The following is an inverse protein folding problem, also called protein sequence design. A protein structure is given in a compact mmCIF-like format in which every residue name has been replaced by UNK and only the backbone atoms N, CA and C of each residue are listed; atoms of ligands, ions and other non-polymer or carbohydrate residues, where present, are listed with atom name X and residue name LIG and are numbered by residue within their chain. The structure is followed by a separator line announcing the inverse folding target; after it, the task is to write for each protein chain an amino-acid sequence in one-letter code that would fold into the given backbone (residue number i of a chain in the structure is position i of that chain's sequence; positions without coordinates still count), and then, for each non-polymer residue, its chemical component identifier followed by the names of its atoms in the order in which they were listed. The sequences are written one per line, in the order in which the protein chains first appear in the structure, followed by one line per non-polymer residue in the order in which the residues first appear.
data_IF_405958916452
#
_entry.id   IF_405958916452
#
_cell.length_a   1.000
_cell.length_b   1.000
_cell.length_c   1.000
_cell.angle_alpha   90.00
_cell.angle_beta   90.00
_cell.angle_gamma   90.00
#
_symmetry.space_group_name_H-M   'P 1'
#
loop_
_entity.id
_entity.type
_entity.pdbx_description
1 polymer ?
#
# COMPACT_ATOMS: atom_id res chain seq x y z
N UNK A 1 -54.54 16.89 0.19
CA UNK A 1 -54.31 16.71 2.11
C UNK A 1 -53.92 15.45 2.13
N UNK A 2 -52.42 15.18 2.93
CA UNK A 2 -51.24 15.94 2.91
C UNK A 2 -50.35 15.43 2.88
N UNK A 3 -49.53 16.87 2.19
CA UNK A 3 -48.32 16.45 2.04
C UNK A 3 -46.72 15.60 2.95
N UNK A 4 -46.35 15.04 2.38
CA UNK A 4 -44.59 14.79 3.18
C UNK A 4 -43.67 14.51 2.08
N UNK A 5 -43.06 16.16 1.55
CA UNK A 5 -42.13 16.06 0.98
C UNK A 5 -40.57 16.22 1.45
N UNK A 6 -39.91 15.30 1.65
CA UNK A 6 -38.66 15.02 2.46
C UNK A 6 -37.51 15.57 1.16
N UNK A 7 -37.28 16.34 0.26
CA UNK A 7 -36.14 16.54 -0.09
C UNK A 7 -34.81 16.01 0.93
N UNK A 8 -33.70 14.98 0.80
CA UNK A 8 -32.84 14.93 1.62
C UNK A 8 -31.36 14.75 0.49
N UNK A 9 -30.83 16.11 -0.53
CA UNK A 9 -29.90 16.10 -1.20
C UNK A 9 -30.14 17.97 -1.63
N UNK A 10 -29.04 18.37 -0.82
CA UNK A 10 -28.23 19.47 -1.38
C UNK A 10 -26.97 19.39 -0.76
N UNK A 11 -25.94 19.44 -1.90
CA UNK A 11 -24.54 19.98 -1.51
C UNK A 11 -24.58 21.26 -1.67
N UNK A 12 -23.71 21.73 -0.37
CA UNK A 12 -23.46 22.96 -0.13
C UNK A 12 -22.07 23.13 -0.02
N UNK A 13 -22.01 23.84 -1.79
CA UNK A 13 -20.71 24.82 -1.79
C UNK A 13 -20.54 25.72 -1.54
N UNK A 14 -20.30 26.43 -0.05
CA UNK A 14 -19.57 27.68 0.24
C UNK A 14 -19.46 28.22 1.65
N UNK A 15 -18.52 27.12 2.28
CA UNK A 15 -17.90 28.35 3.56
C UNK A 15 -16.58 28.17 3.78
N UNK A 16 -16.14 28.91 3.32
CA UNK A 16 -14.38 29.19 3.94
C UNK A 16 -14.90 30.26 4.89
N UNK A 17 -14.37 29.59 6.05
CA UNK A 17 -14.12 30.89 7.34
C UNK A 17 -12.74 29.84 7.55
N UNK A 18 -11.94 31.26 7.67
CA UNK A 18 -10.65 31.24 7.82
C UNK A 18 -10.28 31.29 9.81
N UNK A 19 -9.62 30.02 9.96
CA UNK A 19 -9.55 30.20 11.49
C UNK A 19 -7.47 31.11 11.35
N UNK A 20 -7.49 32.10 11.93
CA UNK A 20 -6.34 32.69 12.69
C UNK A 20 -5.61 31.94 13.43
N UNK A 21 -4.77 31.51 12.84
CA UNK A 21 -3.13 31.27 14.05
C UNK A 21 -1.99 32.15 13.85
N UNK A 22 -2.18 32.63 15.35
CA UNK A 22 -1.39 33.07 15.80
C UNK A 22 0.10 32.83 15.70
N UNK A 23 1.24 33.36 15.11
CA UNK A 23 2.51 33.08 15.16
C UNK A 23 2.97 33.79 16.41
N UNK A 24 3.63 32.92 17.08
CA UNK A 24 4.52 33.78 18.17
C UNK A 24 5.85 32.94 18.06
N UNK A 25 6.81 34.15 17.62
CA UNK A 25 7.93 34.05 17.30
C UNK A 25 8.58 34.28 18.86
N UNK A 26 9.75 33.43 19.44
CA UNK A 26 10.09 33.66 20.68
C UNK A 26 12.06 34.08 20.25
N UNK A 27 12.36 35.31 20.52
CA UNK A 27 13.29 35.88 20.34
C UNK A 27 14.26 35.99 21.92
N UNK A 28 15.53 35.30 21.63
CA UNK A 28 16.37 35.79 23.01
C UNK A 28 16.83 36.47 23.32
N UNK A 29 16.56 36.96 24.82
CA UNK A 29 16.88 37.79 25.78
C UNK A 29 16.94 37.77 27.20
N UNK A 30 17.97 38.17 27.67
CA UNK A 30 18.26 38.76 29.04
C UNK A 30 18.12 37.54 30.18
N UNK A 31 19.01 36.91 30.43
CA UNK A 31 19.62 36.66 32.05
C UNK A 31 18.82 37.53 33.20
N UNK A 32 18.40 36.74 33.84
CA UNK A 32 18.26 36.58 35.55
C UNK A 32 18.33 35.66 36.47
N UNK A 33 18.73 35.25 37.16
CA UNK A 33 19.04 33.95 37.98
C UNK A 33 17.18 33.25 38.10
N UNK A 34 17.57 32.21 38.67
CA UNK A 34 18.00 30.97 40.06
C UNK A 34 17.64 29.91 39.89
N UNK A 35 19.12 28.71 39.71
CA UNK A 35 18.15 27.67 40.22
C UNK A 35 19.31 26.80 41.61
N UNK A 36 18.32 25.96 42.34
CA UNK A 36 18.73 25.97 43.65
C UNK A 36 19.48 24.43 43.41
N UNK A 37 20.80 24.59 44.82
CA UNK A 37 21.55 23.52 44.61
C UNK A 37 20.74 22.05 45.29
N UNK A 38 21.59 20.97 44.79
CA UNK A 38 22.00 19.74 45.55
C UNK A 38 23.25 19.50 45.74
N UNK A 39 24.00 19.62 46.78
CA UNK A 39 24.59 19.17 47.51
C UNK A 39 25.03 17.98 47.60
N UNK A 40 25.25 16.71 47.39
CA UNK A 40 25.71 15.17 47.84
C UNK A 40 27.11 15.14 47.49
N UNK A 41 28.34 15.33 48.35
CA UNK A 41 29.45 14.93 48.22
C UNK A 41 30.24 13.50 48.85
N UNK A 42 30.09 12.71 47.62
CA UNK A 42 30.62 11.38 47.78
C UNK A 42 31.76 11.25 47.49
N UNK A 43 33.16 11.20 47.79
CA UNK A 43 34.01 11.20 47.90
C UNK A 43 35.01 10.21 47.62
N UNK A 44 35.22 10.14 45.83
CA UNK A 44 35.14 8.83 45.47
C UNK A 44 37.43 8.43 45.94
N UNK A 45 37.07 7.39 46.54
CA UNK A 45 38.60 6.52 46.27
C UNK A 45 39.63 6.23 45.24
N UNK A 46 40.97 7.16 45.72
CA UNK A 46 42.11 6.89 44.54
C UNK A 46 41.63 5.67 43.82
N UNK A 47 41.40 4.21 44.41
CA UNK A 47 41.53 3.23 43.65
C UNK A 47 40.47 3.14 43.11
N UNK A 48 39.08 3.88 42.80
CA UNK A 48 37.90 4.35 42.46
C UNK A 48 38.15 4.64 40.83
N UNK A 49 38.82 5.49 41.09
CA UNK A 49 39.12 6.53 40.07
C UNK A 49 40.35 5.87 39.34
N UNK A 50 41.11 5.15 39.45
CA UNK A 50 42.34 4.67 38.58
C UNK A 50 41.61 3.20 38.23
N UNK A 51 40.63 2.59 38.65
CA UNK A 51 39.82 1.22 38.00
C UNK A 51 38.88 1.89 36.95
N UNK A 52 38.36 3.29 37.27
CA UNK A 52 37.12 3.79 35.97
C UNK A 52 38.57 4.23 35.13
N UNK A 53 39.91 5.04 35.09
CA UNK A 53 40.42 5.47 34.20
C UNK A 53 40.57 4.27 33.24
N UNK A 54 41.11 3.02 33.85
CA UNK A 54 41.42 1.83 32.98
C UNK A 54 40.33 1.48 32.26
N UNK A 55 38.56 1.25 32.95
CA UNK A 55 37.94 0.69 32.05
C UNK A 55 37.51 2.03 30.89
N UNK A 56 37.64 3.39 30.95
CA UNK A 56 38.09 4.15 30.42
C UNK A 56 38.48 4.13 28.74
N UNK A 57 39.79 3.31 29.09
CA UNK A 57 40.96 3.37 27.91
C UNK A 57 41.09 2.17 27.01
N UNK A 58 40.09 1.32 27.75
CA UNK A 58 39.52 -0.28 27.08
C UNK A 58 38.54 -0.20 26.30
N UNK A 59 38.61 0.51 24.91
CA UNK A 59 37.46 0.93 23.96
C UNK A 59 36.12 0.01 23.69
N UNK A 60 34.86 0.58 24.77
CA UNK A 60 33.65 -0.07 24.05
C UNK A 60 33.52 1.13 23.12
N UNK A 61 33.32 0.16 21.48
CA UNK A 61 32.37 0.76 20.81
C UNK A 61 31.06 1.00 20.95
N UNK A 62 30.69 2.81 21.54
CA UNK A 62 29.70 3.02 21.53
C UNK A 62 29.07 3.21 19.79
N UNK A 63 28.09 2.59 19.84
CA UNK A 63 27.12 2.41 18.64
C UNK A 63 26.32 3.85 18.30
N UNK A 64 26.61 4.90 17.48
CA UNK A 64 26.51 5.70 16.82
C UNK A 64 25.07 5.69 16.60
N UNK A 65 24.19 6.68 17.51
CA UNK A 65 22.43 6.54 16.62
C UNK A 65 21.93 6.95 15.43
N UNK A 66 21.31 6.56 15.18
CA UNK A 66 21.16 6.99 13.37
C UNK A 66 20.79 8.32 13.30
N UNK A 67 20.70 9.36 14.06
CA UNK A 67 21.08 10.81 13.82
C UNK A 67 21.92 11.53 14.33
N UNK A 68 22.88 11.43 15.04
CA UNK A 68 24.33 11.49 14.77
C UNK A 68 24.70 11.13 13.59
N UNK A 69 24.40 9.94 13.03
CA UNK A 69 25.44 9.48 11.52
C UNK A 69 24.91 10.56 10.32
N UNK A 70 23.55 11.48 10.58
CA UNK A 70 23.01 12.26 9.44
C UNK A 70 22.95 13.61 10.03
N UNK A 71 23.93 13.58 10.65
CA UNK A 71 23.60 15.31 11.14
C UNK A 71 24.89 15.91 11.13
N UNK A 72 25.99 14.87 11.76
CA UNK A 72 27.56 15.21 11.89
C UNK A 72 28.47 15.01 11.18
N UNK A 73 28.15 14.82 9.46
CA UNK A 73 29.40 14.72 8.91
C UNK A 73 29.83 15.90 8.49
N UNK A 74 30.95 16.34 9.12
CA UNK A 74 31.76 17.04 8.14
C UNK A 74 31.88 17.08 7.02
N UNK A 75 31.39 17.43 5.92
CA UNK A 75 31.18 17.46 4.49
C UNK A 75 32.29 18.71 3.96
N UNK A 76 34.03 18.64 4.16
CA UNK A 76 34.45 19.52 3.04
C UNK A 76 34.05 19.31 1.28
N UNK A 77 34.66 20.57 1.04
CA UNK A 77 34.37 21.21 -0.39
C UNK A 77 34.32 19.99 -1.55
N UNK A 78 35.57 19.10 -0.76
CA UNK A 78 36.10 17.64 -1.74
C UNK A 78 35.43 16.72 -1.69
N UNK A 79 34.63 16.26 -0.27
CA UNK A 79 33.88 15.30 0.01
C UNK A 79 32.81 15.50 -0.54
N UNK A 80 32.18 16.57 -0.37
CA UNK A 80 30.93 17.17 -1.05
C UNK A 80 31.30 16.80 -2.73
N UNK A 81 32.18 17.22 -3.37
CA UNK A 81 32.40 17.09 -4.60
C UNK A 81 32.58 15.10 -5.21
N UNK A 82 33.37 14.98 -4.34
CA UNK A 82 33.02 13.19 -4.34
C UNK A 82 31.89 12.60 -4.11
N UNK A 83 30.84 12.80 -3.20
CA UNK A 83 29.57 12.56 -2.70
C UNK A 83 28.95 12.53 -4.19
N UNK A 84 28.61 13.64 -4.61
CA UNK A 84 28.06 14.16 -5.81
C UNK A 84 28.52 13.91 -7.18
N UNK A 85 29.74 13.19 -6.81
CA UNK A 85 30.01 12.66 -8.51
C UNK A 85 30.15 11.00 -8.24
N UNK A 86 30.23 10.59 -7.04
CA UNK A 86 29.02 9.48 -6.75
C UNK A 86 27.53 9.14 -6.78
N UNK A 87 27.16 9.96 -6.61
CA UNK A 87 25.33 10.19 -6.92
C UNK A 87 25.59 10.64 -8.55
N UNK A 88 26.35 11.49 -9.30
CA UNK A 88 26.14 11.67 -10.35
C UNK A 88 26.77 10.23 -11.36
N UNK A 89 27.43 9.39 -10.86
CA UNK A 89 28.41 7.97 -11.51
C UNK A 89 27.34 6.91 -11.36
N UNK A 90 25.97 7.04 -10.40
CA UNK A 90 25.02 6.60 -10.37
C UNK A 90 23.98 7.00 -11.64
N UNK A 91 24.05 7.92 -11.81
CA UNK A 91 23.51 8.15 -13.16
C UNK A 91 24.08 7.98 -14.23
N UNK A 92 25.67 8.17 -14.47
CA UNK A 92 26.54 7.89 -15.16
C UNK A 92 26.28 6.34 -15.61
N UNK A 93 26.32 5.84 -14.75
CA UNK A 93 26.47 4.27 -14.39
C UNK A 93 25.61 3.36 -15.94
N UNK A 94 24.48 3.82 -15.89
CA UNK A 94 23.82 3.86 -16.88
C UNK A 94 24.56 3.58 -18.52
N UNK A 95 24.93 5.13 -18.57
CA UNK A 95 25.08 5.74 -19.90
C UNK A 95 26.56 4.54 -20.18
N UNK A 96 27.32 4.90 -19.00
CA UNK A 96 28.98 3.92 -19.08
C UNK A 96 28.54 2.33 -19.64
N UNK A 97 27.45 1.91 -18.55
CA UNK A 97 27.42 0.04 -19.14
C UNK A 97 26.70 -0.03 -20.73
N UNK A 98 25.89 1.53 -21.34
CA UNK A 98 25.45 1.18 -22.73
C UNK A 98 26.35 1.68 -23.04
N UNK A 99 27.19 2.33 -23.07
CA UNK A 99 28.75 2.35 -23.91
C UNK A 99 30.01 1.82 -23.71
N UNK A 100 29.92 0.94 -23.09
CA UNK A 100 30.82 0.00 -22.68
C UNK A 100 31.29 -0.96 -23.90
N UNK A 101 32.37 -1.00 -24.90
CA UNK A 101 32.53 -2.19 -25.85
C UNK A 101 32.88 -3.72 -25.34
N UNK A 102 32.73 -3.66 -24.17
CA UNK A 102 32.84 -5.20 -23.55
C UNK A 102 31.79 -5.84 -22.69
N UNK A 103 30.71 -5.09 -22.81
CA UNK A 103 29.22 -5.44 -21.93
C UNK A 103 28.26 -6.16 -23.28
N UNK A 104 28.32 -7.65 -23.00
CA UNK A 104 27.20 -8.08 -23.72
C UNK A 104 25.76 -7.45 -24.51
N UNK A 105 25.33 -7.98 -25.21
CA UNK A 105 24.32 -7.24 -26.14
C UNK A 105 23.10 -7.27 -25.34
N UNK A 106 22.95 -8.35 -24.62
CA UNK A 106 21.83 -8.24 -23.60
C UNK A 106 21.76 -7.43 -22.09
N UNK A 107 22.94 -7.54 -22.06
CA UNK A 107 23.70 -6.17 -20.81
C UNK A 107 23.27 -5.33 -21.16
N UNK A 108 23.59 -4.56 -22.38
CA UNK A 108 23.26 -3.25 -22.41
C UNK A 108 21.64 -3.14 -22.99
N UNK A 109 21.25 -4.07 -23.95
CA UNK A 109 19.66 -3.81 -23.43
C UNK A 109 18.69 -3.52 -22.68
N UNK A 110 19.54 -4.37 -21.29
CA UNK A 110 19.16 -4.67 -20.10
C UNK A 110 19.49 -3.49 -19.73
N UNK A 111 20.10 -2.34 -19.31
CA UNK A 111 20.66 -1.26 -18.91
C UNK A 111 19.66 -0.16 -19.19
N UNK A 112 19.59 -0.17 -21.29
CA UNK A 112 18.83 0.89 -21.63
C UNK A 112 17.41 0.69 -20.67
N UNK A 113 16.74 -0.76 -21.05
CA UNK A 113 14.87 -0.67 -20.40
C UNK A 113 15.13 -0.01 -18.89
N UNK A 114 16.03 -0.66 -18.35
CA UNK A 114 16.30 0.02 -16.99
C UNK A 114 16.07 1.59 -16.27
N UNK A 115 17.26 1.96 -17.80
CA UNK A 115 16.91 3.81 -17.82
C UNK A 115 15.84 4.08 -18.24
N UNK A 116 15.05 3.34 -19.15
CA UNK A 116 13.92 4.52 -19.90
C UNK A 116 12.48 3.71 -18.82
N UNK A 117 12.69 3.11 -18.12
CA UNK A 117 12.11 2.66 -16.65
C UNK A 117 12.12 3.40 -15.53
N UNK A 118 13.30 4.00 -15.34
CA UNK A 118 13.46 4.87 -14.27
C UNK A 118 13.05 6.70 -14.63
N UNK A 119 13.29 6.52 -15.93
CA UNK A 119 13.12 8.21 -16.17
C UNK A 119 11.76 8.33 -16.96
N UNK A 120 11.03 7.28 -16.86
CA UNK A 120 9.20 7.59 -17.66
C UNK A 120 8.62 8.42 -16.83
N UNK A 121 7.56 8.93 -17.36
CA UNK A 121 6.47 10.01 -16.75
C UNK A 121 5.86 9.29 -16.19
N UNK A 122 4.56 9.84 -15.72
CA UNK A 122 3.37 9.52 -14.73
C UNK A 122 2.37 8.91 -15.44
N UNK A 123 2.56 7.55 -15.02
CA UNK A 123 1.45 6.64 -15.70
C UNK A 123 -0.21 6.97 -15.99
N UNK A 124 -0.59 7.69 -15.20
CA UNK A 124 -1.79 8.59 -15.10
C UNK A 124 -1.37 9.41 -16.29
N UNK A 125 -0.85 9.86 -16.57
CA UNK A 125 -0.85 10.97 -17.86
C UNK A 125 -0.24 10.53 -19.32
N UNK A 126 0.27 9.39 -19.20
CA UNK A 126 0.95 8.89 -20.47
C UNK A 126 0.04 8.06 -21.27
N UNK A 127 0.03 8.94 -22.67
CA UNK A 127 -0.35 8.22 -23.87
C UNK A 127 -1.19 6.73 -24.21
N UNK A 128 -2.03 6.33 -24.53
CA UNK A 128 -1.88 4.91 -25.15
C UNK A 128 -0.72 4.02 -25.59
N UNK A 129 -0.11 4.79 -26.46
CA UNK A 129 1.08 4.51 -27.26
C UNK A 129 2.46 3.99 -25.95
N UNK A 130 2.40 4.86 -25.35
CA UNK A 130 3.51 5.17 -24.18
C UNK A 130 3.28 3.78 -23.02
N UNK A 131 1.82 3.83 -22.79
CA UNK A 131 1.56 2.79 -21.68
C UNK A 131 1.93 1.50 -22.54
N UNK A 132 1.47 0.83 -23.73
CA UNK A 132 2.17 -0.04 -24.37
C UNK A 132 3.41 -0.60 -24.21
N UNK A 133 4.54 1.00 -24.49
CA UNK A 133 5.50 0.74 -24.54
C UNK A 133 6.58 0.02 -23.52
N UNK A 134 5.89 1.07 -22.78
CA UNK A 134 6.05 0.42 -21.06
C UNK A 134 5.88 -0.87 -20.55
N UNK A 135 4.74 -1.30 -21.13
CA UNK A 135 4.52 -2.83 -20.75
C UNK A 135 5.33 -3.85 -21.80
N UNK A 136 5.80 -3.39 -22.96
CA UNK A 136 6.80 -4.07 -24.18
C UNK A 136 7.95 -4.19 -23.01
N UNK A 137 8.48 -3.46 -22.75
CA UNK A 137 9.87 -3.01 -21.55
C UNK A 137 9.89 -3.69 -20.67
N UNK A 138 8.51 -3.62 -19.99
CA UNK A 138 8.82 -4.56 -18.84
C UNK A 138 8.53 -6.04 -18.66
N UNK A 139 7.98 -6.84 -20.11
CA UNK A 139 7.84 -8.03 -20.42
C UNK A 139 9.17 -8.26 -20.77
N UNK A 140 9.71 -7.41 -21.62
CA UNK A 140 11.39 -7.60 -21.93
C UNK A 140 12.65 -7.76 -20.84
N UNK A 141 12.31 -6.87 -20.09
CA UNK A 141 13.05 -6.84 -18.59
C UNK A 141 12.62 -8.31 -17.74
N UNK A 142 11.94 -8.94 -17.81
CA UNK A 142 11.27 -10.02 -17.16
C UNK A 142 11.90 -11.04 -18.31
N UNK A 143 11.53 -11.13 -19.29
CA UNK A 143 12.14 -11.90 -20.26
C UNK A 143 14.09 -12.40 -20.04
N UNK A 144 15.01 -10.95 -20.06
CA UNK A 144 15.98 -10.88 -19.67
C UNK A 144 16.21 -11.65 -18.42
N UNK A 145 15.97 -11.23 -17.36
CA UNK A 145 15.99 -11.78 -16.02
C UNK A 145 16.09 -13.33 -15.61
N UNK A 146 14.50 -13.86 -16.37
CA UNK A 146 14.14 -15.37 -15.84
C UNK A 146 14.13 -16.09 -17.35
N UNK A 147 14.53 -15.47 -18.30
CA UNK A 147 14.35 -16.23 -19.84
C UNK A 147 13.27 -17.06 -20.12
N UNK A 148 12.38 -16.29 -19.29
CA UNK A 148 10.24 -16.57 -19.42
C UNK A 148 9.71 -15.44 -20.25
N UNK A 149 9.11 -15.50 -20.44
CA UNK A 149 7.41 -14.73 -21.21
C UNK A 149 6.43 -14.22 -19.94
N UNK A 150 6.22 -13.61 -19.63
CA UNK A 150 4.66 -12.98 -19.22
C UNK A 150 3.53 -12.06 -20.17
N UNK A 151 2.41 -12.89 -20.26
CA UNK A 151 1.37 -11.75 -20.90
C UNK A 151 1.24 -10.65 -19.46
N UNK A 152 1.11 -9.78 -20.13
CA UNK A 152 1.14 -8.02 -19.18
C UNK A 152 -0.03 -7.30 -19.98
N UNK A 153 -0.83 -7.03 -19.61
CA UNK A 153 -1.83 -5.94 -19.73
C UNK A 153 -2.24 -4.60 -19.20
N UNK A 154 -1.95 -3.50 -20.18
CA UNK A 154 -2.15 -2.04 -19.73
C UNK A 154 -3.85 -1.64 -20.15
N UNK A 155 -4.85 -2.50 -20.24
CA UNK A 155 -6.16 -2.07 -20.47
C UNK A 155 -6.81 -0.93 -20.02
N UNK A 156 -7.18 -0.19 -20.00
CA UNK A 156 -7.60 1.34 -19.66
C UNK A 156 -9.12 0.75 -18.86
N UNK A 157 -9.54 1.70 -17.96
CA UNK A 157 -10.70 1.77 -17.36
C UNK A 157 -12.13 1.59 -18.18
N UNK A 158 -12.58 1.03 -18.48
CA UNK A 158 -14.08 0.64 -19.18
C UNK A 158 -14.99 1.73 -18.82
N UNK A 159 -15.50 2.56 -19.89
CA UNK A 159 -16.55 3.56 -19.33
C UNK A 159 -18.11 2.62 -19.26
N UNK A 160 -19.04 3.66 -18.72
CA UNK A 160 -20.07 3.11 -18.15
C UNK A 160 -19.84 1.41 -17.48
N UNK A 161 -18.75 1.28 -16.94
CA UNK A 161 -18.73 0.24 -15.97
C UNK A 161 -18.33 0.76 -14.32
N UNK A 162 -18.81 0.35 -13.20
CA UNK A 162 -18.13 0.25 -12.02
C UNK A 162 -18.42 -0.72 -11.59
N UNK A 163 -16.97 -1.01 -10.49
CA UNK A 163 -17.14 -2.24 -9.86
C UNK A 163 -17.09 -2.22 -8.62
N UNK A 164 -18.44 -2.81 -7.97
CA UNK A 164 -18.80 -3.05 -6.70
C UNK A 164 -18.57 -4.57 -5.51
N UNK A 165 -18.28 -4.65 -4.65
CA UNK A 165 -18.43 -6.14 -3.96
C UNK A 165 -19.79 -6.24 -2.87
N UNK A 166 -19.87 -7.27 -3.05
CA UNK A 166 -20.91 -7.87 -1.48
C UNK A 166 -20.31 -8.74 -0.91
N UNK A 167 -20.05 -8.97 0.30
CA UNK A 167 -19.66 -9.73 1.31
C UNK A 167 -21.01 -10.50 1.97
N UNK A 168 -21.38 -11.54 2.19
CA UNK A 168 -22.32 -12.54 2.68
C UNK A 168 -21.78 -12.69 3.88
N UNK A 169 -22.11 -12.10 5.24
CA UNK A 169 -21.60 -12.83 6.74
C UNK A 169 -22.13 -13.73 7.30
N UNK A 170 -23.78 -14.08 7.20
CA UNK A 170 -24.38 -15.57 7.35
C UNK A 170 -23.28 -16.63 6.56
N UNK A 171 -22.93 -16.56 5.09
CA UNK A 171 -22.81 -17.41 4.46
C UNK A 171 -20.70 -17.78 4.44
N UNK A 172 -20.44 -17.14 5.22
CA UNK A 172 -19.03 -17.26 5.41
C UNK A 172 -18.25 -18.10 6.23
N UNK A 173 -17.87 -19.12 6.34
CA UNK A 173 -17.56 -20.05 7.34
C UNK A 173 -16.26 -20.35 7.66
N UNK A 174 -15.11 -19.09 7.24
CA UNK A 174 -14.03 -18.82 7.88
C UNK A 174 -12.78 -19.87 7.21
N UNK A 175 -13.13 -20.61 5.88
CA UNK A 175 -12.55 -21.79 5.21
C UNK A 175 -11.10 -20.76 4.79
N UNK A 176 -10.73 -19.62 4.39
CA UNK A 176 -9.69 -18.93 4.00
C UNK A 176 -9.37 -18.78 2.77
N UNK A 177 -10.11 -19.96 1.89
CA UNK A 177 -9.34 -20.43 0.56
C UNK A 177 -9.74 -18.95 -0.54
N UNK A 178 -10.25 -17.79 0.07
CA UNK A 178 -10.49 -16.81 -0.75
C UNK A 178 -9.13 -15.71 -0.66
N UNK A 179 -8.30 -16.08 0.54
CA UNK A 179 -6.71 -15.47 0.96
C UNK A 179 -5.87 -16.02 0.61
N UNK A 180 -5.80 -17.70 0.56
CA UNK A 180 -5.00 -18.61 -0.53
C UNK A 180 -5.11 -18.34 -1.95
N UNK A 181 -6.36 -18.04 -2.53
CA UNK A 181 -6.40 -17.27 -3.95
C UNK A 181 -6.05 -16.35 -4.18
N UNK A 182 -6.13 -15.00 -3.59
CA UNK A 182 -5.34 -13.87 -3.67
C UNK A 182 -4.27 -13.64 -3.29
N UNK A 183 -3.64 -14.54 -2.98
CA UNK A 183 -2.18 -14.68 -2.70
C UNK A 183 -1.00 -15.19 -3.81
N UNK A 184 -1.77 -16.42 -4.31
CA UNK A 184 -1.65 -16.72 -6.14
C UNK A 184 -1.81 -16.06 -6.79
N UNK A 185 -3.11 -15.31 -7.24
CA UNK A 185 -3.34 -14.86 -8.22
C UNK A 185 -2.59 -13.26 -8.47
N UNK A 186 -2.32 -12.76 -7.27
CA UNK A 186 -1.65 -10.89 -7.03
C UNK A 186 -0.30 -11.33 -7.15
N UNK A 187 0.45 -12.43 -7.24
CA UNK A 187 1.77 -12.73 -6.93
C UNK A 187 2.49 -11.93 -5.40
N UNK A 188 1.38 -12.14 -4.34
CA UNK A 188 1.87 -11.15 -3.16
C UNK A 188 3.20 -12.29 -2.73
N UNK A 189 3.85 -11.51 -2.05
CA UNK A 189 4.88 -11.55 -1.01
C UNK A 189 4.58 -12.75 -0.27
N UNK A 190 5.50 -14.15 -0.58
CA UNK A 190 5.69 -15.00 0.53
C UNK A 190 6.71 -14.93 1.80
N UNK A 191 7.47 -14.15 1.99
CA UNK A 191 8.65 -14.04 2.75
C UNK A 191 7.99 -13.13 4.11
N UNK A 192 7.19 -12.14 3.97
CA UNK A 192 6.60 -11.36 4.72
C UNK A 192 4.87 -11.92 5.25
N UNK A 193 4.27 -13.30 4.68
CA UNK A 193 2.85 -13.72 4.48
C UNK A 193 2.22 -12.45 4.16
N UNK A 194 2.52 -11.81 3.30
CA UNK A 194 1.68 -10.68 2.82
C UNK A 194 0.18 -11.22 2.42
N UNK A 195 -0.99 -10.51 3.18
CA UNK A 195 -2.40 -10.62 2.74
C UNK A 195 -3.13 -9.09 2.45
N UNK A 196 -3.62 -9.20 1.19
CA UNK A 196 -4.66 -8.32 0.90
C UNK A 196 -6.00 -8.46 1.57
N UNK A 197 -6.39 -9.75 1.91
CA UNK A 197 -7.80 -10.21 2.39
C UNK A 197 -7.12 -10.79 3.93
N UNK A 198 -8.30 -10.26 4.64
CA UNK A 198 -8.26 -10.60 6.46
C UNK A 198 -9.86 -11.14 6.47
N UNK A 199 -9.31 -12.48 7.40
CA UNK A 199 -11.02 -12.99 7.79
C UNK A 199 -10.82 -12.81 9.05
N UNK A 200 -11.78 -12.15 10.01
CA UNK A 200 -11.94 -12.22 11.34
C UNK A 200 -12.64 -13.30 11.79
N UNK A 201 -12.25 -13.67 12.46
CA UNK A 201 -13.25 -14.44 13.58
C UNK A 201 -13.56 -14.33 14.93
N UNK A 202 -15.11 -14.17 15.40
CA UNK A 202 -15.53 -13.29 15.76
C UNK A 202 -16.51 -14.28 16.31
N UNK A 203 -17.07 -13.56 18.08
CA UNK A 203 -17.42 -14.75 18.70
C UNK A 203 -19.15 -14.01 18.73
N UNK A 204 -20.21 -14.73 18.49
CA UNK A 204 -21.75 -14.65 18.54
C UNK A 204 -21.94 -13.96 19.95
N UNK A 205 -23.04 -12.57 19.22
CA UNK A 205 -23.29 -12.01 20.49
C UNK A 205 -22.74 -10.71 20.74
N UNK A 206 -21.59 -11.14 20.42
CA UNK A 206 -20.74 -9.71 21.02
C UNK A 206 -20.55 -8.44 19.93
N UNK A 207 -21.36 -8.33 18.73
CA UNK A 207 -21.34 -7.55 17.66
C UNK A 207 -20.14 -7.87 16.82
N UNK A 208 -19.89 -6.40 16.14
CA UNK A 208 -18.38 -6.28 15.79
C UNK A 208 -17.10 -5.64 16.31
N UNK A 209 -17.29 -6.95 17.17
CA UNK A 209 -15.49 -6.15 17.91
C UNK A 209 -14.63 -6.64 17.48
N UNK A 210 -13.85 -5.57 16.81
CA UNK A 210 -12.54 -6.33 16.01
C UNK A 210 -11.77 -6.20 17.29
N UNK A 211 -11.27 -5.80 18.37
CA UNK A 211 -10.15 -5.64 18.86
C UNK A 211 -10.87 -7.12 19.68
N UNK A 212 -11.73 -8.01 19.74
CA UNK A 212 -11.39 -9.70 20.29
C UNK A 212 -11.57 -10.47 18.89
N UNK A 213 -11.70 -9.60 17.67
CA UNK A 213 -11.33 -11.05 16.67
C UNK A 213 -10.10 -11.51 16.79
N UNK A 214 -10.03 -12.87 16.25
CA UNK A 214 -9.13 -13.83 15.78
C UNK A 214 -8.93 -13.75 14.28
N UNK A 215 -7.28 -13.30 13.94
CA UNK A 215 -7.53 -13.14 12.70
C UNK A 215 -6.24 -14.25 12.36
N UNK A 216 -5.89 -14.88 13.22
CA UNK A 216 -4.82 -16.17 13.11
C UNK A 216 -5.25 -17.13 13.58
N UNK A 217 -6.50 -17.61 13.19
CA UNK A 217 -7.48 -19.37 14.09
C UNK A 217 -6.45 -20.23 12.87
N UNK A 218 -6.11 -21.54 13.57
CA UNK A 218 -5.95 -22.70 12.89
C UNK A 218 -6.10 -23.86 13.31
N UNK A 219 -7.76 -23.56 13.23
CA UNK A 219 -8.43 -24.88 14.06
C UNK A 219 -9.82 -25.39 12.89
N UNK A 220 -10.27 -26.37 13.04
CA UNK A 220 -11.47 -26.59 12.24
C UNK A 220 -12.90 -25.55 12.33
N UNK A 221 -12.83 -25.15 11.22
CA UNK A 221 -13.83 -24.12 10.88
C UNK A 221 -15.22 -24.93 9.79
N UNK A 222 -16.68 -24.79 10.72
CA UNK A 222 -16.88 -23.14 11.30
C UNK A 222 -16.72 -23.53 12.88
N UNK A 223 -16.14 -22.84 13.39
CA UNK A 223 -16.17 -22.93 15.24
C UNK A 223 -17.52 -22.85 15.93
N UNK A 224 -17.68 -23.49 16.36
CA UNK A 224 -19.20 -22.57 17.05
C UNK A 224 -19.28 -21.94 18.09
N UNK A 225 -20.25 -21.31 17.50
CA UNK A 225 -21.03 -20.14 18.15
C UNK A 225 -19.56 -18.79 17.74
N UNK A 226 -19.52 -19.16 16.63
CA UNK A 226 -18.15 -17.84 15.97
C UNK A 226 -19.04 -17.67 14.49
N UNK A 227 -18.89 -16.06 14.03
CA UNK A 227 -19.23 -15.92 12.53
C UNK A 227 -18.07 -15.21 12.12
N UNK A 228 -17.96 -15.35 10.96
CA UNK A 228 -16.61 -14.95 10.17
C UNK A 228 -16.68 -13.45 9.28
N UNK A 229 -16.43 -12.58 9.93
CA UNK A 229 -16.39 -11.38 8.44
C UNK A 229 -14.90 -10.79 7.55
N UNK A 230 -14.98 -10.58 6.63
CA UNK A 230 -13.74 -10.53 5.71
C UNK A 230 -13.68 -9.00 5.26
N UNK A 231 -12.49 -8.62 5.41
CA UNK A 231 -11.95 -7.15 5.71
C UNK A 231 -11.15 -7.26 3.72
N UNK A 232 -10.98 -6.43 3.07
CA UNK A 232 -9.88 -5.99 2.48
C UNK A 232 -9.80 -4.48 1.86
N UNK A 233 -9.26 -4.10 0.72
CA UNK A 233 -9.46 -2.82 0.21
C UNK A 233 -10.70 -2.95 -0.43
N UNK A 234 -11.92 -1.68 -0.12
CA UNK A 234 -13.03 -1.69 -0.08
C UNK A 234 -13.13 -0.74 -1.50
N UNK A 235 -12.16 0.08 -2.22
CA UNK A 235 -12.43 1.13 -3.47
C UNK A 235 -13.03 1.76 -3.41
N UNK A 236 -12.92 2.61 -2.24
CA UNK A 236 -14.21 4.03 -1.42
C UNK A 236 -13.77 4.91 -2.80
N UNK A 237 -15.63 5.70 -2.74
CA UNK A 237 -16.00 6.79 -3.53
C UNK A 237 -15.46 7.83 -3.56
N UNK A 238 -14.47 8.08 -1.82
CA UNK A 238 -13.95 9.10 -1.35
C UNK A 238 -12.80 9.13 -0.61
N UNK A 239 -12.05 8.25 -1.69
CA UNK A 239 -10.76 7.76 -1.11
C UNK A 239 -9.55 8.51 -0.14
N UNK A 240 -9.77 8.59 1.66
CA UNK A 240 -8.50 9.80 2.05
C UNK A 240 -7.23 8.93 1.46
N UNK A 241 -6.82 7.70 1.32
CA UNK A 241 -5.94 7.19 0.83
C UNK A 241 -4.98 7.44 -0.68
N UNK A 242 -6.18 8.36 -1.57
CA UNK A 242 -5.66 9.08 -2.70
C UNK A 242 -4.87 10.31 -2.60
N UNK A 243 -6.05 11.18 -1.70
CA UNK A 243 -5.82 12.51 -1.30
C UNK A 243 -4.35 12.91 -0.46
N UNK A 244 -4.40 11.74 0.58
CA UNK A 244 -2.58 12.03 1.29
C UNK A 244 -1.79 11.69 0.85
N UNK A 245 -2.03 11.14 -0.94
CA UNK A 245 -0.72 10.38 -1.55
C UNK A 245 0.33 12.37 -2.28
N UNK A 246 1.45 12.27 -1.81
CA UNK A 246 2.22 13.63 -1.88
C UNK A 246 2.99 13.64 -3.64
N UNK A 247 2.93 12.56 -3.87
CA UNK A 247 3.45 12.55 -5.66
C UNK A 247 2.13 12.00 -6.41
N UNK A 248 0.60 11.58 -5.92
CA UNK A 248 -0.12 10.98 -7.03
C UNK A 248 0.28 10.00 -7.46
N UNK A 249 0.98 8.87 -7.08
CA UNK A 249 1.04 7.48 -7.29
C UNK A 249 -0.30 6.56 -7.02
N UNK A 250 -1.22 6.98 -6.30
CA UNK A 250 -2.64 6.58 -6.55
C UNK A 250 -3.64 7.53 -7.08
N UNK A 251 -4.90 6.57 -7.40
CA UNK A 251 -6.02 7.76 -7.87
C UNK A 251 -7.17 6.41 -7.79
N UNK A 252 -8.67 7.19 -8.38
CA UNK A 252 -9.62 6.50 -8.81
C UNK A 252 -9.42 6.60 -10.59
N UNK A 253 -9.82 5.74 -10.98
CA UNK A 253 -10.21 5.27 -12.17
C UNK A 253 -11.59 5.33 -12.32
N UNK A 254 -12.22 5.47 -13.77
CA UNK A 254 -13.10 5.65 -14.47
C UNK A 254 -14.27 4.87 -13.84
N UNK A 255 -14.15 3.64 -13.71
CA UNK A 255 -14.36 2.06 -13.44
C UNK A 255 -14.38 1.96 -12.05
N UNK A 256 -13.69 3.02 -11.10
CA UNK A 256 -14.59 2.85 -10.02
C UNK A 256 -13.05 2.28 -9.01
N UNK A 257 -11.83 1.93 -9.60
CA UNK A 257 -11.20 1.22 -9.31
C UNK A 257 -10.22 2.27 -8.59
N UNK A 258 -9.91 2.22 -7.42
CA UNK A 258 -8.66 3.13 -6.79
C UNK A 258 -7.24 2.11 -6.82
N UNK A 259 -6.37 2.70 -7.86
CA UNK A 259 -5.33 2.26 -7.89
C UNK A 259 -3.85 2.56 -7.98
N UNK A 260 -2.79 1.74 -7.72
CA UNK A 260 -1.76 2.15 -7.42
C UNK A 260 -0.55 2.26 -8.49
N UNK A 261 0.22 3.18 -9.21
CA UNK A 261 1.19 2.75 -9.80
C UNK A 261 2.65 2.29 -8.81
N UNK A 262 2.94 1.09 -8.77
CA UNK A 262 3.94 0.66 -8.10
C UNK A 262 5.03 1.15 -8.20
N UNK A 263 5.47 1.73 -9.33
CA UNK A 263 6.38 2.66 -9.76
C UNK A 263 6.84 4.12 -9.58
N UNK A 264 5.63 4.80 -9.77
CA UNK A 264 5.64 6.08 -9.13
C UNK A 264 5.30 6.26 -7.67
N UNK A 265 5.41 5.23 -6.81
CA UNK A 265 5.38 5.08 -5.35
C UNK A 265 6.50 5.16 -5.08
N UNK A 266 6.81 6.13 -3.86
CA UNK A 266 7.85 6.70 -3.24
C UNK A 266 7.81 5.93 -2.10
N UNK A 267 6.89 4.94 -1.58
CA UNK A 267 6.90 4.88 -0.16
C UNK A 267 6.60 5.38 1.15
N UNK A 268 6.13 6.32 1.07
CA UNK A 268 6.23 7.80 1.95
C UNK A 268 4.78 7.06 2.98
N UNK A 269 4.12 5.99 2.80
CA UNK A 269 3.28 5.22 3.55
C UNK A 269 1.79 5.81 4.37
N UNK A 270 1.78 7.26 3.95
CA UNK A 270 0.59 8.14 4.65
C UNK A 270 -0.34 7.35 4.03
N UNK A 271 -0.74 7.06 2.80
CA UNK A 271 -1.81 6.00 2.44
C UNK A 271 -2.77 4.89 3.45
N UNK A 272 -1.69 4.35 3.70
CA UNK A 272 -1.34 3.48 5.03
C UNK A 272 -2.25 3.76 6.19
N UNK A 273 -1.63 4.84 6.69
CA UNK A 273 -2.27 5.62 7.53
C UNK A 273 -3.35 6.35 7.92
N UNK A 274 -3.55 6.58 6.37
CA UNK A 274 -5.10 7.42 6.02
C UNK A 274 -6.42 6.40 5.83
N UNK A 275 -5.78 5.19 5.59
CA UNK A 275 -6.87 3.79 5.27
C UNK A 275 -7.76 3.63 6.55
N UNK A 276 -9.01 3.80 7.14
CA UNK A 276 -9.23 3.48 8.26
C UNK A 276 -9.92 1.86 8.32
N UNK A 277 -9.58 1.01 7.07
CA UNK A 277 -9.70 -0.52 6.86
C UNK A 277 -8.48 -1.25 6.78
N UNK A 278 -7.38 -0.93 7.24
CA UNK A 278 -6.33 -1.29 6.73
C UNK A 278 -6.27 -1.77 5.18
N UNK A 279 -6.68 -1.66 4.42
CA UNK A 279 -6.86 -1.95 3.56
C UNK A 279 -5.95 -1.68 2.28
N UNK A 280 -4.21 -1.27 3.11
CA UNK A 280 -3.16 -1.05 2.47
C UNK A 280 -1.96 -1.75 3.11
N UNK A 281 -0.94 -2.27 2.24
CA UNK A 281 0.07 -2.90 2.49
C UNK A 281 1.40 -2.55 2.25
N UNK A 282 2.55 -2.41 2.84
CA UNK A 282 3.67 -2.04 2.20
C UNK A 282 4.80 -2.88 2.39
N UNK A 283 6.11 -3.07 1.19
CA UNK A 283 6.56 -4.18 0.84
C UNK A 283 7.99 -3.50 1.79
N UNK A 284 8.00 -4.32 2.49
CA UNK A 284 9.48 -3.40 3.61
C UNK A 284 10.81 -4.20 3.49
N UNK A 285 10.64 -5.58 3.27
CA UNK A 285 11.48 -6.30 2.12
C UNK A 285 11.41 -6.68 0.62
N UNK A 286 12.27 -6.96 -0.30
CA UNK A 286 12.21 -7.33 -1.80
C UNK A 286 10.91 -8.48 -1.64
N UNK A 287 10.06 -8.26 -1.95
CA UNK A 287 9.18 -9.58 -2.64
C UNK A 287 9.93 -10.46 -3.28
N UNK A 288 9.52 -11.93 -2.49
CA UNK A 288 9.71 -13.01 -3.32
C UNK A 288 8.55 -14.12 -3.80
N UNK A 289 8.63 -14.31 -4.52
CA UNK A 289 7.12 -15.45 -4.71
C UNK A 289 8.26 -16.51 -5.94
N UNK A 290 7.70 -17.78 -5.30
CA UNK A 290 8.34 -18.78 -6.29
C UNK A 290 8.39 -18.65 -7.40
N UNK A 291 9.47 -18.59 -8.65
CA UNK A 291 9.02 -18.75 -10.15
C UNK A 291 8.26 -19.88 -10.89
N UNK A 292 7.86 -20.58 -10.19
CA UNK A 292 6.88 -21.86 -10.39
C UNK A 292 5.43 -21.37 -9.81
N UNK A 293 5.45 -20.26 -8.70
CA UNK A 293 4.13 -20.15 -8.48
C UNK A 293 3.56 -18.57 -9.80
N UNK A 294 4.60 -18.07 -9.80
CA UNK A 294 4.27 -16.79 -10.54
C UNK A 294 3.56 -16.91 -11.47
N UNK A 295 2.40 -15.98 -11.42
CA UNK A 295 0.91 -16.20 -12.18
C UNK A 295 1.72 -14.82 -13.48
N UNK A 296 1.82 -15.51 -14.33
CA UNK A 296 2.54 -14.88 -16.28
C UNK A 296 1.19 -14.21 -16.52
N UNK A 297 0.09 -14.20 -16.43
CA UNK A 297 -1.26 -13.01 -16.77
C UNK A 297 -1.19 -11.85 -15.94
N UNK A 298 -0.35 -11.32 -16.25
CA UNK A 298 -0.36 -9.68 -15.27
C UNK A 298 -1.14 -8.49 -16.29
N UNK A 299 -1.39 -7.63 -15.21
CA UNK A 299 -1.87 -5.47 -15.26
C UNK A 299 -0.43 -4.49 -15.21
N UNK A 300 -0.38 -3.89 -15.24
CA UNK A 300 0.74 -3.04 -14.69
C UNK A 300 0.37 -2.25 -13.97
N UNK A 301 -0.96 -2.12 -13.67
CA UNK A 301 -1.96 -1.54 -12.16
C UNK A 301 -2.10 -2.70 -11.44
N UNK A 302 -1.81 -4.08 -11.77
CA UNK A 302 -2.60 -4.98 -11.16
C UNK A 302 -1.36 -6.08 -9.99
N UNK A 303 -1.52 -7.16 -10.77
CA UNK A 303 -0.88 -8.32 -9.89
C UNK A 303 0.66 -8.41 -10.60
N UNK A 304 2.11 -7.24 -10.81
CA UNK A 304 2.95 -7.53 -11.55
C UNK A 304 3.84 -7.30 -10.34
N UNK A 305 5.14 -8.30 -10.50
CA UNK A 305 5.74 -8.35 -8.97
C UNK A 305 6.31 -7.20 -8.66
N UNK A 306 6.08 -6.79 -7.43
CA UNK A 306 6.74 -5.13 -6.47
C UNK A 306 8.01 -5.18 -6.53
N UNK A 307 8.60 -4.25 -6.36
CA UNK A 307 9.82 -3.84 -5.40
C UNK A 307 9.70 -3.38 -3.88
N UNK A 308 10.51 -3.51 -3.37
CA UNK A 308 10.91 -3.00 -2.02
C UNK A 308 10.20 -1.42 -1.83
N UNK A 309 9.61 -0.84 -1.03
CA UNK A 309 9.26 0.58 -0.68
C UNK A 309 8.39 0.80 -1.30
N UNK A 310 7.52 0.00 -1.70
CA UNK A 310 6.04 0.13 -2.29
C UNK A 310 5.04 -0.18 -1.80
N UNK A 311 4.02 0.49 -1.57
CA UNK A 311 2.31 0.26 -1.58
C UNK A 311 1.57 -0.66 -2.43
N UNK A 312 1.11 -1.51 -1.62
CA UNK A 312 -0.13 -2.54 -2.68
C UNK A 312 -0.91 -2.99 -1.16
N UNK A 313 -2.15 -3.27 -2.29
CA UNK A 313 -3.66 -3.08 -1.96
C UNK A 313 -4.33 -4.34 -2.76
N UNK A 314 -5.75 -5.01 -2.35
CA UNK A 314 -6.25 -5.01 -3.07
C UNK A 314 -6.73 -4.65 -4.10
N UNK A 315 -7.20 -5.50 -5.27
CA UNK A 315 -7.06 -4.45 -6.90
C UNK A 315 -8.36 -4.88 -7.13
N UNK A 316 -9.10 -5.10 -7.20
CA UNK A 316 -10.19 -6.23 -7.49
C UNK A 316 -9.90 -7.27 -8.30
N UNK A 317 -8.77 -8.10 -8.41
CA UNK A 317 -8.03 -8.41 -9.14
C UNK A 317 -8.22 -8.20 -10.23
N UNK A 318 -7.64 -6.63 -11.38
CA UNK A 318 -7.82 -5.48 -12.39
C UNK A 318 -7.30 -6.52 -13.36
N UNK A 319 -6.16 -7.44 -13.47
CA UNK A 319 -5.98 -8.26 -14.46
C UNK A 319 -6.92 -9.35 -15.38
N UNK A 320 -8.49 -9.58 -13.95
CA UNK A 320 -9.10 -10.37 -14.25
C UNK A 320 -10.46 -9.86 -14.32
N UNK A 321 -10.88 -8.73 -13.92
CA UNK A 321 -11.95 -7.89 -13.99
C UNK A 321 -12.27 -7.40 -15.07
N UNK A 322 -11.19 -6.60 -15.91
CA UNK A 322 -11.43 -6.03 -16.81
C UNK A 322 -11.48 -6.62 -18.02
N UNK A 323 -11.47 -8.04 -17.69
CA UNK A 323 -11.07 -9.36 -18.57
C UNK A 323 -13.05 -9.71 -18.62
N UNK A 324 -13.59 -9.27 -17.94
CA UNK A 324 -14.99 -9.57 -17.62
C UNK A 324 -15.22 -11.06 -16.64
N UNK A 325 -13.71 -11.16 -15.95
CA UNK A 325 -13.70 -12.35 -15.21
C UNK A 325 -13.85 -12.07 -13.84
N UNK A 326 -14.47 -12.49 -13.10
CA UNK A 326 -14.52 -12.86 -11.66
C UNK A 326 -12.83 -12.56 -10.91
N UNK A 327 -13.00 -12.01 -9.57
CA UNK A 327 -12.06 -11.73 -8.95
C UNK A 327 -11.56 -12.97 -8.23
N UNK A 328 -10.59 -13.62 -8.18
CA UNK A 328 -10.17 -15.03 -7.21
C UNK A 328 -10.55 -15.26 -6.47
N UNK A 329 -10.70 -14.28 -5.60
CA UNK A 329 -10.90 -14.51 -4.20
C UNK A 329 -12.70 -14.68 -4.28
N UNK A 330 -13.89 -14.55 -5.11
CA UNK A 330 -14.95 -14.59 -5.61
C UNK A 330 -15.40 -15.68 -5.93
N UNK A 331 -14.08 -16.69 -6.99
CA UNK A 331 -14.34 -17.61 -7.80
C UNK A 331 -13.91 -19.26 -6.69
N UNK A 332 -12.57 -18.59 -5.79
CA UNK A 332 -12.93 -19.51 -4.97
C UNK A 332 -13.30 -19.55 -3.44
N UNK A 333 -14.28 -18.87 -3.65
CA UNK A 333 -15.02 -18.90 -1.99
C UNK A 333 -16.05 -20.46 -2.63
N UNK A 334 -15.90 -21.30 -1.54
CA UNK A 334 -16.77 -22.57 -1.73
C UNK A 334 -18.38 -21.97 -1.09
N UNK A 335 -18.21 -21.01 -0.31
CA UNK A 335 -20.12 -20.41 0.69
C UNK A 335 -20.41 -19.95 -0.45
N UNK A 336 -20.19 -19.23 -1.60
CA UNK A 336 -20.04 -18.05 -2.37
C UNK A 336 -20.98 -16.76 -1.50
N UNK A 337 -19.68 -16.51 -0.55
CA UNK A 337 -19.66 -15.63 0.20
C UNK A 337 -19.80 -14.25 -0.56
N UNK A 338 -18.77 -14.31 -1.11
CA UNK A 338 -18.53 -13.00 -2.05
C UNK A 338 -19.12 -12.82 -3.29
N UNK A 339 -19.48 -11.80 -3.51
CA UNK A 339 -20.30 -11.39 -4.77
C UNK A 339 -19.74 -10.12 -5.42
N UNK A 340 -19.04 -10.40 -6.41
CA UNK A 340 -19.04 -9.08 -7.63
C UNK A 340 -19.29 -8.41 -8.86
N UNK A 341 -19.28 -7.39 -9.40
CA UNK A 341 -20.12 -7.18 -10.59
C UNK A 341 -20.10 -5.75 -10.46
N UNK A 342 -20.49 -5.36 -11.59
CA UNK A 342 -20.71 -4.04 -12.13
C UNK A 342 -22.08 -3.41 -11.82
N UNK A 343 -22.41 -2.31 -10.92
CA UNK A 343 -22.87 -1.40 -10.15
C UNK A 343 -23.72 -0.99 -11.17
N UNK A 344 -23.51 -0.30 -12.18
CA UNK A 344 -24.29 0.19 -13.07
C UNK A 344 -24.92 -0.85 -13.59
N UNK A 345 -24.68 -1.93 -14.13
CA UNK A 345 -25.54 -2.72 -14.85
C UNK A 345 -26.99 -3.40 -13.99
N UNK A 346 -28.42 -3.00 -13.97
CA UNK A 346 -29.33 -3.34 -13.24
C UNK A 346 -29.55 -4.32 -13.15
N UNK A 347 -29.16 -5.61 -13.97
CA UNK A 347 -28.98 -7.15 -14.50
C UNK A 347 -28.12 -8.19 -13.45
N UNK A 348 -27.15 -7.12 -12.48
CA UNK A 348 -26.39 -7.52 -12.26
C UNK A 348 -26.00 -8.59 -10.82
N UNK A 349 -25.67 -9.48 -10.04
CA UNK A 349 -25.80 -10.03 -9.42
C UNK A 349 -25.43 -9.08 -7.69
N UNK A 350 -24.97 -8.19 -7.77
CA UNK A 350 -24.31 -7.32 -6.58
C UNK A 350 -25.55 -6.30 -6.89
N UNK A 351 -26.28 -6.09 -7.99
CA UNK A 351 -27.28 -5.20 -8.17
C UNK A 351 -28.41 -5.28 -7.39
N UNK A 352 -28.83 -7.27 -7.58
CA UNK A 352 -29.95 -7.65 -7.18
C UNK A 352 -30.05 -7.59 -5.26
N UNK A 353 -28.19 -8.32 -5.19
CA UNK A 353 -28.09 -8.16 -3.72
C UNK A 353 -28.18 -7.23 -2.57
N UNK A 354 -28.10 -5.52 -3.22
CA UNK A 354 -27.81 -4.37 -2.76
C UNK A 354 -29.90 -4.08 -3.07
N UNK A 355 -30.44 -4.14 -3.88
CA UNK A 355 -31.98 -4.01 -3.80
C UNK A 355 -32.76 -4.76 -2.58
N UNK A 356 -32.90 -6.24 -2.81
CA UNK A 356 -32.91 -7.54 -1.83
C UNK A 356 -32.84 -7.69 -1.11
N UNK A 357 -31.48 -7.26 -0.33
CA UNK A 357 -31.01 -7.48 1.03
C UNK A 357 -30.69 -6.66 1.55
N UNK A 358 -30.77 -6.37 3.12
CA UNK A 358 -30.57 -5.92 4.22
C UNK A 358 -29.00 -5.89 4.34
N UNK A 359 -28.36 -4.43 3.34
CA UNK A 359 -26.96 -4.44 3.64
C UNK A 359 -26.69 -3.30 4.19
N UNK A 360 -25.38 -2.89 4.69
CA UNK A 360 -25.02 -1.86 5.84
C UNK A 360 -23.12 -1.98 5.03
N UNK A 361 -22.54 -0.46 4.92
CA UNK A 361 -21.28 -0.21 4.69
C UNK A 361 -20.45 -0.24 6.13
N UNK A 362 -18.99 -0.52 6.27
CA UNK A 362 -18.68 -0.54 7.44
C UNK A 362 -17.72 0.62 7.10
N UNK A 363 -18.08 1.43 8.53
CA UNK A 363 -17.81 2.66 8.82
C UNK A 363 -18.12 3.88 8.19
N UNK A 364 -19.61 3.73 7.66
CA UNK A 364 -19.94 5.06 7.19
C UNK A 364 -20.13 6.08 7.34
N UNK A 365 -20.28 5.87 8.73
CA UNK A 365 -19.74 7.69 9.54
C UNK A 365 -18.73 8.74 8.85
N UNK A 366 -17.58 8.11 8.63
CA UNK A 366 -16.13 8.40 8.01
C UNK A 366 -16.93 9.23 6.70
N UNK A 367 -18.17 9.15 5.86
CA UNK A 367 -18.12 9.74 4.85
C UNK A 367 -17.02 9.05 3.61
N UNK A 368 -15.99 7.57 3.32
CA UNK A 368 -15.66 7.35 2.42
C UNK A 368 -16.11 6.73 1.12
N UNK A 369 -17.27 6.75 1.55
CA UNK A 369 -18.65 5.86 0.79
C UNK A 369 -17.44 4.71 0.05
N UNK A 370 -17.18 3.51 0.55
CA UNK A 370 -16.53 2.44 0.53
C UNK A 370 -18.34 1.58 -0.80
N UNK A 371 -16.98 1.10 -1.20
CA UNK A 371 -18.03 0.48 -2.98
C UNK A 371 -17.84 -1.37 -2.51
N UNK A 372 -18.03 -1.52 -1.22
CA UNK A 372 -17.78 -2.56 -0.11
C UNK A 372 -19.23 -3.04 0.50
N UNK A 373 -19.84 -4.06 0.44
CA UNK A 373 -21.04 -4.05 0.99
C UNK A 373 -21.69 -5.11 1.90
N UNK A 374 -21.52 -5.62 2.86
CA UNK A 374 -21.72 -6.63 4.17
C UNK A 374 -23.48 -6.85 3.68
N UNK A 375 -23.86 -7.86 3.94
CA UNK A 375 -25.45 -8.42 3.66
C UNK A 375 -25.21 -9.93 4.95
N UNK A 376 -26.99 -9.86 4.99
CA UNK A 376 -26.83 -11.06 5.79
C UNK A 376 -28.01 -11.67 4.85
N UNK A 377 -28.48 -12.59 5.23
CA UNK A 377 -29.58 -13.74 4.02
C UNK A 377 -31.24 -13.12 4.82
#
# INVERSE_FOLDING_TARGET
MSDNKNKWFSLNLNSRQKQNRKTHSCTCGSNTRECGSHQNNEELTETDFLEAAVNASIGEETKKDGFDQVFDVKMNRRNAFKQLTASLLIGAGAVSSCTSVTSDKESKEKAQIDWEEQFKGNYKLMSDDEKKKTVERLVRSYQIRTGKTINMSSKNAEKDVLFGYAFNISKCKGYMDCVSACVEENNQDRNSQMEYIRIHEMKDGKGFNFNEADDNYYHEVPAKGHFYMGTQCFHCDNPPCVEVCPVQATWREEDGLVVVDYDWCVGCRYCMAACPYDGRRFNWSKPEVPEAEVNKNQHYLGNRMRKKGVMEKCTFCVQRSRAGKNPACVEACPTGARVFGNLLDPNSTIRWVLENKKVFRLKEDLGTEPKFWYYMD
#
